data_IF_386293082962
#
_entry.id   IF_386293082962
#
_cell.length_a   1.000
_cell.length_b   1.000
_cell.length_c   1.000
_cell.angle_alpha   90.00
_cell.angle_beta   90.00
_cell.angle_gamma   90.00
#
_symmetry.space_group_name_H-M   'P 1'
#
loop_
_entity.id
_entity.type
_entity.pdbx_description
1 polymer ?
#
# COMPACT_ATOMS: atom_id res chain seq x y z
N UNK A 1 -8.37 -71.14 17.03
CA UNK A 1 -8.98 -72.52 16.68
C UNK A 1 -9.70 -71.94 15.23
N UNK A 2 -9.08 -72.65 14.38
CA UNK A 2 -8.90 -73.91 13.93
C UNK A 2 -9.14 -74.70 12.74
N UNK A 3 -8.38 -74.93 11.57
CA UNK A 3 -8.64 -76.17 10.47
C UNK A 3 -9.45 -75.63 9.42
N UNK A 4 -8.88 -75.76 8.35
CA UNK A 4 -8.02 -76.92 7.41
C UNK A 4 -9.25 -78.14 7.25
N UNK A 5 -8.40 -78.33 5.90
CA UNK A 5 -9.46 -79.52 4.61
C UNK A 5 -10.01 -78.88 3.89
N UNK A 6 -9.15 -78.85 2.64
CA UNK A 6 -8.48 -79.91 1.57
C UNK A 6 -9.51 -81.01 1.56
N UNK A 7 -10.01 -81.41 -0.24
CA UNK A 7 -9.51 -82.62 -0.51
C UNK A 7 -9.85 -82.54 -2.18
N UNK A 8 -9.26 -82.76 -2.60
CA UNK A 8 -8.64 -82.98 -4.31
C UNK A 8 -9.50 -85.00 -4.89
N UNK A 9 -9.55 -84.68 -5.96
CA UNK A 9 -9.20 -85.39 -6.65
C UNK A 9 -9.53 -85.49 -8.18
N UNK A 10 -9.27 -85.92 -9.54
CA UNK A 10 -8.19 -86.51 -10.02
C UNK A 10 -7.92 -86.91 -11.33
N UNK A 11 -7.06 -86.45 -12.22
CA UNK A 11 -6.03 -87.00 -13.32
C UNK A 11 -6.93 -87.44 -14.40
N UNK A 12 -5.89 -87.63 -15.71
CA UNK A 12 -5.46 -88.50 -16.38
C UNK A 12 -4.07 -87.86 -16.94
N UNK A 13 -3.39 -89.68 -17.05
CA UNK A 13 -1.81 -89.78 -16.95
C UNK A 13 -1.56 -90.23 -18.84
N UNK A 14 -0.78 -89.78 -19.33
CA UNK A 14 0.03 -90.52 -20.34
C UNK A 14 1.66 -90.58 -19.94
N UNK A 15 2.24 -91.85 -19.66
CA UNK A 15 3.48 -91.88 -19.87
C UNK A 15 4.17 -92.41 -21.09
N UNK A 16 5.37 -92.56 -21.12
CA UNK A 16 6.63 -93.32 -21.87
C UNK A 16 7.79 -92.27 -21.82
N UNK A 17 8.97 -92.69 -21.62
CA UNK A 17 9.60 -93.78 -21.62
C UNK A 17 11.12 -93.16 -21.06
N UNK A 18 12.05 -93.41 -20.16
CA UNK A 18 13.55 -93.09 -19.40
C UNK A 18 14.27 -94.71 -20.26
N UNK A 19 15.30 -94.87 -20.33
CA UNK A 19 16.21 -95.61 -20.19
C UNK A 19 17.62 -95.12 -18.77
N UNK A 20 17.27 -95.07 -17.61
CA UNK A 20 18.59 -96.11 -16.65
C UNK A 20 19.58 -95.12 -16.83
N UNK A 21 20.47 -94.83 -16.14
CA UNK A 21 21.83 -95.81 -15.09
C UNK A 21 22.05 -95.19 -13.80
N UNK A 22 21.80 -94.88 -12.55
CA UNK A 22 22.04 -95.20 -11.21
C UNK A 22 23.82 -94.71 -11.24
N UNK A 23 24.31 -94.45 -10.65
CA UNK A 23 24.69 -94.70 -9.23
C UNK A 23 25.84 -93.59 -8.61
N UNK A 24 25.80 -93.15 -7.46
CA UNK A 24 26.80 -92.59 -6.49
C UNK A 24 27.02 -90.82 -7.11
N UNK A 25 26.64 -90.46 -5.55
CA UNK A 25 27.61 -89.19 -5.24
C UNK A 25 28.38 -89.86 -3.67
N UNK A 26 29.96 -89.69 -4.03
CA UNK A 26 30.72 -89.88 -2.46
C UNK A 26 32.11 -89.07 -2.65
N UNK A 27 32.66 -88.48 -1.51
CA UNK A 27 33.29 -87.46 -0.81
C UNK A 27 34.92 -87.49 -1.38
N UNK A 28 35.75 -86.43 -1.35
CA UNK A 28 36.96 -85.82 -1.66
C UNK A 28 38.02 -86.31 -0.74
N UNK A 29 39.07 -87.17 -1.20
CA UNK A 29 40.15 -86.65 -0.17
C UNK A 29 41.63 -86.71 -1.57
N UNK A 30 42.75 -85.74 -0.81
CA UNK A 30 43.71 -85.76 -2.26
C UNK A 30 45.06 -86.81 -2.52
N UNK A 31 45.34 -86.81 -2.90
CA UNK A 31 47.04 -86.44 -2.74
C UNK A 31 47.69 -86.28 -4.38
N UNK A 32 48.89 -85.75 -4.55
CA UNK A 32 49.83 -85.65 -5.51
C UNK A 32 49.84 -85.45 -6.75
N UNK A 33 50.20 -84.69 -7.64
CA UNK A 33 51.19 -84.11 -8.69
C UNK A 33 51.91 -84.95 -9.43
N UNK A 34 52.23 -84.76 -10.74
CA UNK A 34 52.38 -83.20 -11.77
C UNK A 34 52.56 -83.79 -13.28
N UNK A 35 51.96 -82.98 -13.91
CA UNK A 35 53.21 -82.33 -15.24
C UNK A 35 52.02 -81.57 -16.34
N UNK A 36 52.29 -80.28 -16.46
CA UNK A 36 51.53 -79.19 -17.39
C UNK A 36 51.43 -79.53 -18.61
N UNK A 37 49.99 -79.14 -18.89
CA UNK A 37 49.99 -77.52 -19.80
C UNK A 37 49.48 -77.10 -19.86
N UNK A 38 49.53 -75.38 -19.75
CA UNK A 38 48.72 -74.50 -19.43
C UNK A 38 47.87 -73.78 -20.89
N UNK A 39 46.45 -73.92 -20.47
CA UNK A 39 45.65 -73.56 -21.73
C UNK A 39 44.86 -72.53 -20.33
N UNK A 40 44.83 -71.05 -20.27
CA UNK A 40 44.04 -69.91 -19.32
C UNK A 40 42.93 -69.35 -20.37
N UNK A 41 41.55 -70.32 -19.93
CA UNK A 41 40.66 -70.09 -20.74
C UNK A 41 39.74 -68.53 -20.41
N UNK A 42 40.39 -67.51 -20.34
CA UNK A 42 40.30 -65.71 -20.60
C UNK A 42 38.16 -66.14 -20.35
N UNK A 43 37.91 -66.02 -19.28
CA UNK A 43 36.63 -65.26 -19.23
C UNK A 43 36.50 -64.00 -19.40
N UNK A 44 36.33 -63.50 -20.16
CA UNK A 44 35.80 -62.18 -20.51
C UNK A 44 35.19 -61.23 -19.54
N UNK A 45 35.64 -61.04 -18.67
CA UNK A 45 34.60 -59.64 -17.74
C UNK A 45 34.63 -58.59 -18.57
N UNK A 46 33.48 -58.27 -19.26
CA UNK A 46 33.00 -57.42 -20.49
C UNK A 46 33.43 -56.13 -19.15
N UNK A 47 34.59 -55.39 -18.84
CA UNK A 47 35.18 -53.89 -18.67
C UNK A 47 33.86 -52.97 -19.12
N UNK A 48 33.17 -52.60 -17.76
CA UNK A 48 32.33 -51.55 -17.87
C UNK A 48 32.57 -50.59 -18.38
N UNK A 49 32.69 -49.67 -19.69
CA UNK A 49 33.66 -48.93 -19.78
C UNK A 49 32.86 -47.60 -19.69
N UNK A 50 33.43 -47.70 -18.50
CA UNK A 50 33.02 -46.64 -17.82
C UNK A 50 33.75 -45.11 -18.33
N UNK A 51 33.55 -44.04 -18.09
CA UNK A 51 34.12 -42.70 -18.43
C UNK A 51 34.75 -42.22 -17.23
N UNK A 52 35.57 -41.35 -17.52
CA UNK A 52 36.83 -41.12 -16.32
C UNK A 52 36.00 -39.25 -16.21
N UNK A 53 36.83 -38.52 -15.70
CA UNK A 53 36.16 -37.26 -15.17
C UNK A 53 36.18 -36.48 -17.11
N UNK A 54 34.83 -35.83 -16.51
CA UNK A 54 34.58 -35.33 -18.53
C UNK A 54 35.53 -33.97 -18.49
N UNK A 55 35.59 -33.43 -19.83
CA UNK A 55 36.28 -32.49 -20.44
C UNK A 55 36.59 -31.46 -19.61
N UNK A 56 37.73 -30.81 -19.90
CA UNK A 56 37.68 -29.29 -19.18
C UNK A 56 37.01 -28.75 -20.35
N UNK A 57 36.00 -27.69 -19.50
CA UNK A 57 35.09 -26.15 -20.86
C UNK A 57 35.81 -25.12 -20.36
N UNK A 58 36.26 -24.26 -21.35
CA UNK A 58 36.31 -22.79 -20.80
C UNK A 58 34.85 -21.99 -20.08
N UNK A 59 35.37 -21.58 -19.45
CA UNK A 59 34.46 -20.57 -18.45
C UNK A 59 33.03 -21.62 -17.84
N UNK A 60 33.52 -22.95 -17.69
CA UNK A 60 32.38 -23.69 -17.58
C UNK A 60 32.78 -24.81 -16.27
N UNK A 61 32.08 -25.29 -15.66
CA UNK A 61 32.69 -26.16 -14.24
C UNK A 61 31.77 -27.37 -14.57
N UNK A 62 31.84 -28.76 -14.60
CA UNK A 62 30.73 -30.05 -14.61
C UNK A 62 30.28 -30.15 -13.15
N UNK A 63 28.68 -30.25 -13.48
CA UNK A 63 27.80 -31.13 -12.08
C UNK A 63 28.30 -32.46 -11.59
N UNK A 64 28.93 -32.84 -10.89
CA UNK A 64 29.78 -33.94 -10.82
C UNK A 64 29.49 -34.83 -8.96
N UNK A 65 28.82 -34.30 -8.28
CA UNK A 65 28.57 -34.47 -6.93
C UNK A 65 29.52 -35.16 -6.40
N UNK A 66 30.09 -36.25 -5.68
CA UNK A 66 31.07 -37.11 -5.03
C UNK A 66 31.39 -38.12 -6.16
N UNK A 67 31.34 -38.12 -7.25
CA UNK A 67 31.33 -39.50 -8.18
C UNK A 67 32.55 -38.82 -8.93
N UNK A 68 33.73 -40.15 -8.96
CA UNK A 68 34.47 -40.23 -9.60
C UNK A 68 34.47 -41.28 -10.89
N UNK A 69 34.07 -42.06 -11.19
CA UNK A 69 33.26 -42.89 -12.12
C UNK A 69 32.03 -42.71 -12.63
N UNK A 70 32.09 -42.99 -13.90
CA UNK A 70 30.92 -42.29 -14.85
C UNK A 70 30.03 -43.83 -15.72
N UNK A 71 29.36 -44.53 -15.74
CA UNK A 71 29.04 -45.34 -16.48
C UNK A 71 28.07 -45.12 -17.86
N UNK A 72 28.48 -45.70 -18.38
CA UNK A 72 27.90 -45.31 -19.88
C UNK A 72 26.51 -44.92 -20.03
N UNK A 73 26.29 -44.04 -20.85
CA UNK A 73 25.28 -43.21 -21.38
C UNK A 73 24.18 -42.25 -20.19
N UNK A 74 25.27 -42.23 -19.37
CA UNK A 74 25.84 -40.81 -17.89
C UNK A 74 25.72 -39.88 -18.93
N UNK A 75 24.72 -38.68 -18.89
CA UNK A 75 25.14 -36.98 -18.95
C UNK A 75 25.44 -36.52 -17.85
N UNK A 76 26.69 -35.24 -18.14
CA UNK A 76 27.19 -34.45 -17.17
C UNK A 76 26.19 -33.21 -17.55
N UNK A 77 26.01 -32.45 -16.65
CA UNK A 77 25.79 -30.63 -17.54
C UNK A 77 26.50 -30.03 -16.91
N UNK A 78 27.09 -28.67 -17.47
CA UNK A 78 28.16 -28.06 -16.70
C UNK A 78 26.77 -26.84 -16.54
N UNK A 79 27.71 -26.22 -15.48
CA UNK A 79 27.64 -24.73 -14.88
C UNK A 79 28.73 -23.62 -15.71
N UNK A 80 27.86 -22.58 -15.95
CA UNK A 80 28.71 -21.76 -16.15
C UNK A 80 29.85 -20.94 -14.96
N UNK A 81 30.71 -20.55 -15.05
CA UNK A 81 31.22 -19.90 -14.09
C UNK A 81 30.77 -18.41 -13.59
N UNK A 82 31.20 -17.66 -12.80
CA UNK A 82 30.42 -16.56 -12.20
C UNK A 82 31.33 -14.83 -13.69
N UNK A 83 29.62 -14.59 -13.61
CA UNK A 83 29.28 -13.16 -15.05
C UNK A 83 29.89 -14.23 -16.09
N UNK A 84 29.55 -15.64 -15.99
CA UNK A 84 29.11 -16.29 -17.84
C UNK A 84 27.87 -16.73 -17.63
N UNK A 85 27.38 -16.85 -18.69
CA UNK A 85 25.70 -17.58 -18.72
C UNK A 85 25.83 -18.24 -19.71
N UNK A 86 24.81 -19.48 -19.91
CA UNK A 86 24.70 -20.26 -21.54
C UNK A 86 24.40 -19.26 -22.33
N UNK A 87 24.87 -19.62 -23.22
CA UNK A 87 24.65 -18.87 -24.79
C UNK A 87 23.59 -19.69 -25.14
N UNK A 88 22.30 -19.72 -25.60
CA UNK A 88 20.92 -20.05 -25.52
C UNK A 88 21.16 -20.93 -27.05
N UNK A 89 21.24 -22.26 -27.37
CA UNK A 89 21.20 -23.03 -28.24
C UNK A 89 22.38 -23.89 -28.09
N UNK A 90 22.96 -23.59 -27.63
CA UNK A 90 24.16 -24.53 -27.16
C UNK A 90 24.18 -25.29 -26.14
N UNK A 91 24.87 -26.76 -26.58
CA UNK A 91 24.92 -27.82 -25.57
C UNK A 91 25.38 -27.35 -24.49
N UNK A 92 25.17 -27.99 -23.05
CA UNK A 92 25.54 -27.56 -21.81
C UNK A 92 26.20 -28.99 -21.50
N UNK A 93 26.01 -30.32 -22.34
CA UNK A 93 26.24 -31.11 -21.18
C UNK A 93 26.63 -32.35 -22.21
N UNK A 94 27.87 -33.38 -21.74
CA UNK A 94 28.23 -34.33 -22.43
C UNK A 94 27.72 -36.09 -21.67
N UNK A 95 27.49 -36.82 -23.04
CA UNK A 95 27.35 -38.32 -22.55
C UNK A 95 28.37 -38.95 -22.74
N UNK A 96 28.61 -39.71 -21.59
CA UNK A 96 29.58 -41.16 -21.86
C UNK A 96 28.96 -42.17 -23.03
N UNK A 97 29.60 -42.31 -23.72
CA UNK A 97 29.23 -43.40 -24.82
C UNK A 97 30.50 -44.07 -25.37
N UNK A 98 30.95 -45.57 -25.13
CA UNK A 98 32.06 -46.37 -25.39
C UNK A 98 33.08 -45.97 -24.58
N UNK A 99 32.98 -45.46 -23.50
CA UNK A 99 34.17 -45.15 -22.79
C UNK A 99 34.64 -43.64 -23.10
N UNK A 100 33.70 -43.02 -24.03
CA UNK A 100 34.41 -41.39 -24.34
C UNK A 100 32.90 -40.51 -24.33
N UNK A 101 33.48 -39.52 -23.67
CA UNK A 101 32.70 -38.25 -23.86
C UNK A 101 32.45 -37.50 -24.93
N UNK A 102 31.15 -37.49 -25.19
CA UNK A 102 30.72 -36.64 -26.26
C UNK A 102 31.63 -35.11 -26.50
N UNK A 103 31.79 -34.86 -27.69
CA UNK A 103 32.25 -33.13 -28.24
C UNK A 103 31.11 -32.54 -27.36
N UNK A 104 31.58 -31.43 -26.52
CA UNK A 104 30.52 -30.17 -26.18
C UNK A 104 32.02 -29.29 -26.89
N UNK A 105 31.21 -27.74 -27.47
CA UNK A 105 31.78 -26.79 -27.78
C UNK A 105 31.49 -25.42 -26.82
N UNK A 106 32.33 -24.78 -26.72
CA UNK A 106 32.02 -23.49 -25.64
C UNK A 106 30.59 -22.95 -25.90
N UNK A 107 30.43 -22.87 -24.68
CA UNK A 107 28.88 -22.56 -24.40
C UNK A 107 28.67 -21.54 -23.66
N UNK A 108 29.70 -21.30 -22.94
CA UNK A 108 29.60 -20.06 -22.06
C UNK A 108 30.18 -18.77 -22.08
N UNK A 109 29.28 -17.56 -22.61
CA UNK A 109 29.97 -15.93 -22.55
C UNK A 109 29.67 -15.49 -21.58
N UNK A 110 30.46 -14.11 -21.34
CA UNK A 110 30.06 -13.01 -20.47
C UNK A 110 28.68 -12.68 -21.05
N UNK A 111 28.20 -11.93 -19.75
CA UNK A 111 26.99 -11.22 -20.21
C UNK A 111 26.43 -10.72 -18.99
N UNK A 112 25.90 -9.60 -19.35
CA UNK A 112 24.86 -9.28 -17.85
C UNK A 112 24.21 -10.21 -17.29
N UNK A 113 24.13 -9.58 -15.52
CA UNK A 113 23.22 -10.55 -14.76
C UNK A 113 22.00 -10.01 -15.27
N UNK A 114 21.09 -10.84 -15.35
CA UNK A 114 19.60 -10.34 -14.92
C UNK A 114 19.12 -9.25 -14.71
N UNK A 115 18.19 -8.46 -15.36
CA UNK A 115 18.16 -6.77 -15.09
C UNK A 115 17.42 -6.72 -13.51
N UNK A 116 18.10 -5.53 -12.78
CA UNK A 116 17.90 -5.18 -11.69
C UNK A 116 16.55 -4.52 -11.43
N UNK A 117 16.00 -5.14 -10.24
CA UNK A 117 14.74 -4.73 -10.31
C UNK A 117 14.68 -3.94 -9.38
N UNK A 118 13.67 -3.06 -10.41
CA UNK A 118 13.17 -1.52 -9.87
C UNK A 118 11.99 -1.01 -9.22
N UNK A 119 11.96 -0.23 -8.32
CA UNK A 119 10.74 -0.09 -7.07
C UNK A 119 9.52 0.43 -8.02
N UNK A 120 10.12 0.98 -9.02
CA UNK A 120 8.84 2.47 -9.79
C UNK A 120 9.07 1.58 -11.44
N UNK A 121 9.64 1.12 -11.89
CA UNK A 121 9.34 0.24 -13.05
C UNK A 121 9.50 -1.52 -13.05
N UNK A 122 8.76 -2.44 -13.82
CA UNK A 122 8.90 -3.85 -14.23
C UNK A 122 9.63 -4.11 -15.24
N UNK A 123 10.39 -4.96 -15.41
CA UNK A 123 10.80 -5.47 -16.89
C UNK A 123 9.56 -5.97 -17.76
N UNK A 124 9.90 -5.61 -19.36
CA UNK A 124 8.53 -5.58 -19.99
C UNK A 124 9.04 -7.29 -20.16
N UNK A 125 7.69 -8.09 -20.93
CA UNK A 125 7.11 -9.92 -20.61
C UNK A 125 8.28 -10.10 -21.25
N UNK A 126 8.81 -9.50 -22.43
CA UNK A 126 9.83 -9.96 -23.93
C UNK A 126 10.99 -10.30 -23.60
N UNK A 127 11.58 -9.52 -22.13
CA UNK A 127 12.36 -9.82 -21.63
C UNK A 127 12.76 -10.61 -20.14
N UNK A 128 11.60 -10.66 -19.76
CA UNK A 128 11.33 -11.42 -18.02
C UNK A 128 11.72 -13.11 -18.59
N UNK A 129 11.88 -13.47 -19.70
CA UNK A 129 12.05 -15.24 -19.51
C UNK A 129 13.46 -14.97 -20.26
N UNK A 130 14.47 -14.15 -20.79
CA UNK A 130 15.73 -14.02 -20.98
C UNK A 130 16.64 -13.52 -20.55
N UNK A 131 17.92 -14.78 -20.32
CA UNK A 131 18.48 -14.71 -19.07
C UNK A 131 20.08 -14.35 -19.80
N UNK A 132 20.34 -14.40 -21.09
CA UNK A 132 21.51 -14.19 -21.38
C UNK A 132 21.37 -12.66 -22.05
N UNK A 133 22.51 -11.59 -22.03
CA UNK A 133 22.53 -10.61 -22.20
C UNK A 133 23.77 -9.88 -22.61
N UNK A 134 24.24 -10.36 -23.80
CA UNK A 134 25.97 -10.01 -24.28
C UNK A 134 26.05 -8.30 -24.25
N UNK A 135 26.87 -7.74 -24.30
CA UNK A 135 27.69 -6.12 -24.28
C UNK A 135 26.35 -5.72 -25.47
N UNK A 136 26.11 -4.59 -25.12
CA UNK A 136 25.18 -3.80 -25.87
C UNK A 136 23.78 -4.59 -26.36
N UNK A 137 23.43 -5.41 -25.42
CA UNK A 137 22.15 -5.83 -25.41
C UNK A 137 21.12 -4.80 -24.44
N UNK A 138 20.14 -3.95 -24.87
CA UNK A 138 18.77 -2.94 -24.73
C UNK A 138 17.92 -4.26 -24.15
N UNK A 139 17.40 -3.86 -22.70
CA UNK A 139 15.81 -4.21 -22.00
C UNK A 139 15.47 -3.15 -21.69
N UNK A 140 13.73 -3.16 -22.15
CA UNK A 140 12.80 -2.44 -21.65
C UNK A 140 12.19 -2.09 -20.52
N UNK A 141 11.56 -1.24 -19.43
CA UNK A 141 10.84 -1.07 -19.00
C UNK A 141 9.19 -0.64 -18.93
N UNK A 142 8.67 -1.01 -18.20
CA UNK A 142 7.67 -0.41 -18.06
C UNK A 142 6.75 -0.04 -16.67
N UNK A 143 6.42 1.21 -16.19
CA UNK A 143 5.98 1.54 -15.29
C UNK A 143 5.24 0.53 -14.42
N UNK A 144 5.54 0.34 -13.16
CA UNK A 144 4.84 -0.12 -12.27
C UNK A 144 3.32 0.31 -11.72
N UNK A 145 2.41 -0.34 -11.46
CA UNK A 145 1.02 0.08 -10.78
C UNK A 145 1.19 1.43 -9.83
N UNK A 146 0.17 2.38 -10.00
CA UNK A 146 0.93 3.61 -8.62
C UNK A 146 1.78 4.46 -9.22
N UNK A 147 2.36 4.46 -10.48
CA UNK A 147 3.91 5.26 -11.31
C UNK A 147 2.77 5.64 -12.78
N UNK A 148 3.10 6.58 -13.10
CA UNK A 148 2.91 7.19 -14.62
C UNK A 148 4.44 7.51 -15.30
N UNK A 149 4.47 7.22 -16.57
CA UNK A 149 5.44 7.46 -17.66
C UNK A 149 6.01 8.85 -17.85
N UNK A 150 7.38 9.40 -17.84
CA UNK A 150 7.89 10.56 -17.72
C UNK A 150 8.71 10.17 -19.35
N UNK A 151 8.23 10.58 -20.14
CA UNK A 151 8.47 10.46 -21.91
C UNK A 151 9.69 11.40 -22.16
N UNK A 152 10.09 12.27 -21.15
CA UNK A 152 11.41 13.18 -21.01
C UNK A 152 12.77 12.45 -20.84
N UNK A 153 12.55 11.17 -20.84
CA UNK A 153 13.98 9.77 -19.86
C UNK A 153 13.42 8.51 -20.76
N UNK A 154 14.50 8.17 -20.49
CA UNK A 154 14.66 6.90 -21.15
C UNK A 154 14.38 5.96 -20.05
N UNK A 155 13.42 4.78 -20.91
CA UNK A 155 13.19 3.39 -20.11
C UNK A 155 13.56 2.38 -20.32
N UNK A 156 14.73 2.28 -21.13
CA UNK A 156 16.17 1.33 -21.51
C UNK A 156 16.96 1.51 -20.63
N UNK A 157 17.86 0.32 -20.65
CA UNK A 157 18.74 -0.34 -19.57
C UNK A 157 19.70 -1.26 -20.94
N UNK A 158 21.18 -0.73 -21.12
CA UNK A 158 21.92 -1.00 -21.90
C UNK A 158 23.00 -1.63 -20.91
N UNK A 159 23.22 -3.09 -21.27
CA UNK A 159 24.48 -3.83 -20.62
C UNK A 159 25.81 -3.38 -21.47
N UNK A 160 26.64 -2.68 -20.41
CA UNK A 160 27.84 -2.20 -20.82
C UNK A 160 28.72 -2.86 -21.11
N UNK A 161 30.26 -2.48 -21.36
CA UNK A 161 31.70 -3.15 -21.62
C UNK A 161 31.86 -4.12 -20.59
N UNK A 162 31.23 -3.22 -19.19
CA UNK A 162 32.15 -4.33 -18.36
C UNK A 162 30.68 -5.01 -17.77
N UNK A 163 29.71 -5.15 -18.37
CA UNK A 163 29.02 -6.78 -18.22
C UNK A 163 28.62 -6.35 -16.50
N UNK A 164 28.12 -4.75 -16.80
CA UNK A 164 26.74 -3.97 -15.58
C UNK A 164 25.70 -3.78 -16.92
N UNK A 165 24.82 -3.20 -16.09
CA UNK A 165 23.77 -2.61 -16.51
C UNK A 165 23.97 -1.04 -16.21
N UNK A 166 23.71 0.08 -17.45
CA UNK A 166 23.81 1.31 -17.27
C UNK A 166 22.67 1.60 -15.79
N UNK A 167 23.15 2.29 -15.87
CA UNK A 167 22.21 3.22 -14.41
C UNK A 167 21.02 3.82 -14.90
N UNK A 168 19.98 3.38 -14.29
CA UNK A 168 18.31 3.72 -14.51
C UNK A 168 18.19 5.42 -13.85
N UNK A 169 17.76 6.09 -14.86
CA UNK A 169 16.67 6.80 -15.17
C UNK A 169 15.17 6.78 -14.41
N UNK A 170 15.01 7.60 -13.53
CA UNK A 170 13.69 7.71 -13.06
C UNK A 170 12.63 8.12 -13.59
N UNK A 171 12.34 7.51 -14.66
CA UNK A 171 11.67 7.77 -16.00
C UNK A 171 10.15 7.14 -15.59
N UNK A 172 9.78 6.56 -14.77
CA UNK A 172 8.58 6.62 -13.87
C UNK A 172 8.44 7.31 -12.67
N UNK A 173 7.09 8.43 -12.24
CA UNK A 173 6.98 9.21 -11.15
C UNK A 173 5.76 8.38 -10.90
N UNK A 174 5.53 8.57 -9.22
CA UNK A 174 4.62 8.46 -8.37
C UNK A 174 3.57 9.16 -9.02
N UNK A 175 1.90 8.60 -9.06
CA UNK A 175 0.58 9.24 -9.54
C UNK A 175 0.37 9.89 -8.51
N UNK A 176 -0.27 10.99 -8.59
CA UNK A 176 -0.55 11.98 -7.54
C UNK A 176 -2.50 11.51 -7.77
N UNK A 177 -2.54 11.42 -5.83
CA UNK A 177 -3.97 11.12 -5.56
C UNK A 177 -4.68 12.99 -6.22
N UNK A 178 -6.17 12.43 -6.08
CA UNK A 178 -6.75 14.31 -5.62
C UNK A 178 -6.40 15.18 -4.52
N UNK A 179 -6.52 16.38 -5.34
CA UNK A 179 -5.97 17.36 -4.05
C UNK A 179 -7.39 17.07 -3.02
N UNK A 180 -7.09 17.16 -2.16
CA UNK A 180 -7.87 16.68 -0.40
C UNK A 180 -9.17 17.72 -0.69
N UNK A 181 -8.69 18.77 -1.30
CA UNK A 181 -9.34 20.41 -0.88
C UNK A 181 -9.22 20.31 0.59
N UNK A 182 -10.42 21.56 0.52
CA UNK A 182 -10.69 22.17 2.56
C UNK A 182 -11.73 21.43 3.03
N UNK A 183 -11.56 21.01 4.45
CA UNK A 183 -12.48 20.36 5.37
C UNK A 183 -13.40 21.36 5.87
N UNK A 184 -14.47 21.57 5.79
CA UNK A 184 -15.32 22.61 5.98
C UNK A 184 -15.39 22.50 8.01
N UNK A 185 -15.21 23.86 8.54
CA UNK A 185 -15.01 23.54 10.11
C UNK A 185 -13.93 22.54 10.78
N UNK A 186 -12.88 22.47 9.76
CA UNK A 186 -12.05 21.23 10.25
C UNK A 186 -10.90 21.85 9.70
N UNK A 187 -9.50 20.54 9.20
CA UNK A 187 -8.14 21.39 8.83
C UNK A 187 -7.30 19.80 8.82
N UNK A 188 -7.28 19.84 6.99
CA UNK A 188 -6.64 18.80 6.62
C UNK A 188 -5.45 19.03 6.55
N UNK A 189 -4.26 18.02 7.05
CA UNK A 189 -2.97 18.23 7.52
C UNK A 189 -2.20 17.25 6.50
N UNK A 190 -1.53 17.42 5.48
CA UNK A 190 -0.79 16.86 4.36
C UNK A 190 0.91 17.35 4.89
N UNK A 191 1.54 15.99 5.61
CA UNK A 191 2.90 15.89 5.98
C UNK A 191 3.90 16.49 5.01
N UNK A 192 4.06 15.67 3.89
CA UNK A 192 5.10 15.77 2.57
C UNK A 192 4.41 15.89 1.11
N UNK A 193 3.74 14.87 0.94
CA UNK A 193 2.71 15.12 -0.43
C UNK A 193 1.70 14.40 -0.70
N UNK A 194 0.91 14.59 -1.77
CA UNK A 194 -0.27 13.61 -1.81
C UNK A 194 -0.29 12.26 -3.07
N UNK A 195 1.49 12.00 -3.38
CA UNK A 195 1.65 11.21 -3.86
C UNK A 195 1.42 9.48 -3.91
N UNK A 196 1.53 8.54 -4.79
CA UNK A 196 1.47 7.35 -4.25
C UNK A 196 2.10 6.58 -2.89
N UNK A 197 1.05 6.04 -2.07
CA UNK A 197 2.14 5.68 -0.76
C UNK A 197 1.65 6.76 0.20
N UNK A 198 1.83 7.75 0.25
CA UNK A 198 1.42 9.03 1.07
C UNK A 198 0.14 9.27 1.76
N UNK A 199 0.24 9.69 3.26
CA UNK A 199 -0.60 9.72 4.11
C UNK A 199 -1.31 11.08 4.42
N UNK A 200 -3.13 11.27 4.23
CA UNK A 200 -2.99 12.69 5.52
C UNK A 200 -3.98 12.25 6.41
N UNK A 201 -4.21 13.54 7.24
CA UNK A 201 -4.88 13.54 8.36
C UNK A 201 -5.89 14.70 8.69
N UNK A 202 -7.01 13.98 8.95
CA UNK A 202 -8.22 15.33 9.22
C UNK A 202 -8.40 15.30 10.62
N UNK A 203 -8.53 16.76 11.15
CA UNK A 203 -8.78 17.11 12.41
C UNK A 203 -10.16 18.27 12.24
N UNK A 204 -11.30 18.62 13.50
CA UNK A 204 -12.35 19.29 13.45
C UNK A 204 -11.52 20.83 14.11
N UNK A 205 -12.29 21.70 13.90
CA UNK A 205 -12.46 23.07 14.29
C UNK A 205 -13.10 22.79 16.12
N UNK A 206 -12.51 23.39 17.19
CA UNK A 206 -13.38 23.29 18.25
C UNK A 206 -14.48 24.05 17.92
N UNK A 207 -15.69 22.58 19.06
CA UNK A 207 -17.37 23.13 18.60
C UNK A 207 -17.82 22.10 17.29
N UNK A 208 -16.87 21.59 16.88
CA UNK A 208 -17.08 20.20 16.21
C UNK A 208 -16.76 19.03 16.52
N UNK A 209 -17.28 17.86 15.89
CA UNK A 209 -16.69 16.55 16.16
C UNK A 209 -16.66 15.83 14.86
N UNK A 210 -15.79 14.99 14.57
CA UNK A 210 -14.94 14.37 13.72
C UNK A 210 -15.94 13.08 12.85
N UNK A 211 -16.65 13.11 12.23
CA UNK A 211 -17.36 11.76 11.75
C UNK A 211 -17.29 11.34 10.52
N UNK A 212 -16.73 10.53 10.29
CA UNK A 212 -15.66 9.41 9.11
C UNK A 212 -14.32 9.05 9.74
N UNK A 213 -13.13 8.72 8.55
CA UNK A 213 -12.28 8.44 8.95
C UNK A 213 -11.65 9.45 9.50
N UNK A 214 -10.18 9.47 10.44
CA UNK A 214 -9.09 10.74 10.85
C UNK A 214 -7.89 10.35 9.75
N UNK A 215 -7.73 9.19 9.38
CA UNK A 215 -6.83 9.85 8.07
C UNK A 215 -6.99 8.91 6.91
N UNK A 216 -6.28 9.11 5.85
CA UNK A 216 -6.59 8.48 4.49
C UNK A 216 -5.20 8.31 3.64
N UNK A 217 -5.26 7.11 3.05
CA UNK A 217 -3.95 6.77 2.48
C UNK A 217 -3.94 6.86 0.69
N UNK A 218 -2.81 7.33 0.04
CA UNK A 218 -3.19 7.20 -1.89
C UNK A 218 -2.64 6.18 -2.22
N UNK A 219 -3.54 5.55 -2.47
CA UNK A 219 -3.68 3.97 -2.40
C UNK A 219 -3.90 3.57 -3.89
N UNK A 220 -3.70 2.17 -4.59
CA UNK A 220 -4.14 2.03 -6.06
C UNK A 220 -5.63 1.51 -5.99
N UNK A 221 -6.05 2.37 -7.03
CA UNK A 221 -7.36 2.30 -7.22
C UNK A 221 -7.92 1.55 -8.74
N UNK A 222 -7.50 0.47 -9.20
CA UNK A 222 -7.62 0.12 -10.53
C UNK A 222 -6.56 0.28 -11.23
N UNK A 223 -6.89 1.41 -12.19
CA UNK A 223 -5.46 1.49 -13.00
C UNK A 223 -4.92 3.42 -12.40
N UNK A 224 -5.53 3.98 -11.40
CA UNK A 224 -5.62 4.91 -10.67
C UNK A 224 -5.03 4.81 -9.43
N UNK A 225 -4.72 6.21 -8.79
CA UNK A 225 -4.71 6.53 -7.42
C UNK A 225 -5.37 7.09 -6.49
N UNK A 226 -6.88 6.81 -5.73
CA UNK A 226 -7.31 7.19 -4.88
C UNK A 226 -7.07 6.91 -3.04
N UNK A 227 -7.85 8.32 -2.71
CA UNK A 227 -7.70 7.86 -1.51
C UNK A 227 -7.99 6.86 -0.43
N UNK A 228 -7.72 6.33 0.51
CA UNK A 228 -8.73 5.09 0.96
C UNK A 228 -9.86 5.12 1.45
N UNK A 229 -9.95 5.78 2.13
CA UNK A 229 -11.35 6.32 3.19
C UNK A 229 -11.38 7.59 2.22
N UNK A 230 -13.20 8.10 2.18
CA UNK A 230 -13.62 8.95 1.84
C UNK A 230 -13.78 9.91 2.84
N UNK A 231 -13.51 11.65 2.60
CA UNK A 231 -13.71 12.83 3.38
C UNK A 231 -14.60 12.70 4.77
N UNK A 232 -13.71 12.89 5.65
CA UNK A 232 -15.05 12.86 6.85
C UNK A 232 -15.57 14.23 6.96
N UNK A 233 -16.53 14.48 7.99
CA UNK A 233 -17.58 15.70 8.22
C UNK A 233 -17.28 16.17 9.12
N UNK A 234 -16.99 17.42 9.39
CA UNK A 234 -17.44 18.10 10.97
C UNK A 234 -18.05 18.53 11.22
N UNK A 235 -19.32 17.42 12.19
CA UNK A 235 -20.76 17.91 12.52
C UNK A 235 -20.52 18.81 13.87
N UNK A 236 -21.43 19.57 13.97
CA UNK A 236 -21.48 20.88 14.81
C UNK A 236 -21.52 20.35 16.40
N UNK A 237 -21.28 20.38 17.60
CA UNK A 237 -21.76 19.89 18.53
C UNK A 237 -22.74 20.94 19.31
N UNK A 238 -23.58 20.32 19.70
CA UNK A 238 -24.59 20.92 20.67
C UNK A 238 -24.37 20.65 22.48
N UNK A 239 -24.64 21.64 23.01
CA UNK A 239 -24.94 21.51 24.36
C UNK A 239 -26.38 21.07 24.67
N UNK A 240 -26.54 20.49 25.71
CA UNK A 240 -28.21 20.00 25.72
C UNK A 240 -28.58 21.37 26.25
N UNK A 241 -29.69 20.91 26.15
CA UNK A 241 -31.19 22.25 26.91
C UNK A 241 -30.70 22.83 27.85
N UNK A 242 -31.04 24.15 28.32
CA UNK A 242 -30.34 25.01 29.47
C UNK A 242 -31.24 24.78 30.57
N UNK A 243 -30.38 24.21 31.91
CA UNK A 243 -30.96 23.68 32.55
C UNK A 243 -32.20 24.90 32.94
N UNK A 244 -33.57 24.35 33.18
CA UNK A 244 -34.42 25.43 33.81
C UNK A 244 -34.53 26.28 35.64
N UNK A 245 -34.85 27.09 35.98
CA UNK A 245 -35.12 27.38 37.35
C UNK A 245 -35.74 27.75 38.11
N UNK A 246 -36.20 27.25 39.17
CA UNK A 246 -37.18 27.69 39.71
C UNK A 246 -37.21 29.07 39.98
N UNK A 247 -38.87 29.87 40.07
CA UNK A 247 -39.16 31.30 40.14
C UNK A 247 -38.25 32.45 39.28
N UNK A 248 -37.44 32.03 37.85
CA UNK A 248 -36.91 32.11 36.86
C UNK A 248 -37.59 31.40 35.19
N UNK A 249 -37.00 32.65 34.59
CA UNK A 249 -36.82 31.67 33.05
C UNK A 249 -35.93 32.48 32.41
N UNK A 250 -35.65 31.59 31.33
CA UNK A 250 -34.74 31.62 30.38
C UNK A 250 -34.66 33.07 29.30
N UNK A 251 -34.13 34.21 29.46
CA UNK A 251 -34.79 35.28 28.41
C UNK A 251 -33.85 34.98 27.34
N UNK A 252 -34.82 35.03 25.70
CA UNK A 252 -34.88 34.57 24.69
C UNK A 252 -34.17 33.57 24.19
N UNK A 253 -35.24 32.47 24.91
CA UNK A 253 -34.42 30.87 24.28
C UNK A 253 -34.63 30.38 22.99
N UNK A 254 -33.23 29.89 22.62
CA UNK A 254 -32.86 29.37 21.00
C UNK A 254 -33.82 28.02 20.84
N UNK A 255 -33.27 27.34 19.92
CA UNK A 255 -33.90 26.23 19.70
C UNK A 255 -32.72 25.02 20.53
N UNK A 256 -31.48 25.71 19.43
CA UNK A 256 -30.33 24.29 19.88
C UNK A 256 -28.73 26.04 20.54
N UNK A 257 -27.89 25.46 21.03
CA UNK A 257 -26.66 25.69 21.65
C UNK A 257 -26.01 25.10 21.09
N UNK A 258 -24.74 25.91 20.28
CA UNK A 258 -23.62 25.49 20.12
C UNK A 258 -21.95 26.16 20.64
N UNK A 259 -20.90 25.95 20.90
CA UNK A 259 -19.51 26.35 21.40
C UNK A 259 -19.87 27.68 21.37
N UNK A 260 -19.60 28.45 22.73
CA UNK A 260 -19.64 29.71 22.99
C UNK A 260 -21.11 30.70 22.96
N UNK A 261 -22.02 29.79 22.61
CA UNK A 261 -23.03 30.41 22.66
C UNK A 261 -23.56 30.47 23.74
N UNK A 262 -24.36 31.41 24.47
CA UNK A 262 -24.44 31.56 26.28
C UNK A 262 -26.47 31.78 26.21
N UNK A 263 -26.84 31.23 27.44
CA UNK A 263 -28.30 31.55 27.80
C UNK A 263 -28.13 32.67 28.75
N UNK A 264 -29.39 33.81 28.94
CA UNK A 264 -29.27 34.70 30.02
C UNK A 264 -30.27 34.13 30.89
N UNK A 265 -30.43 34.18 32.03
CA UNK A 265 -31.38 33.87 33.24
C UNK A 265 -31.89 35.30 33.75
N UNK A 266 -33.48 34.96 34.29
CA UNK A 266 -33.91 36.45 34.34
C UNK A 266 -35.19 35.77 35.37
N UNK A 267 -35.28 36.61 37.06
CA UNK A 267 -36.06 35.85 37.90
C UNK A 267 -37.13 36.57 38.30
N UNK A 268 -38.50 35.85 38.05
CA UNK A 268 -39.39 36.45 37.90
C UNK A 268 -40.17 37.48 39.25
N UNK A 269 -41.11 38.74 38.89
CA UNK A 269 -41.06 39.39 39.85
C UNK A 269 -41.00 39.11 41.03
N UNK A 270 -40.27 39.72 42.37
CA UNK A 270 -40.27 39.60 43.54
C UNK A 270 -39.58 38.46 44.33
N UNK A 271 -38.67 38.43 43.03
CA UNK A 271 -37.27 36.74 43.32
C UNK A 271 -35.80 37.88 42.96
N UNK A 272 -34.87 37.72 43.65
CA UNK A 272 -33.44 38.16 43.38
C UNK A 272 -32.39 37.54 42.63
N UNK A 273 -31.74 37.06 41.65
CA UNK A 273 -30.74 36.47 41.29
C UNK A 273 -29.83 36.40 42.03
N UNK A 274 -29.10 34.96 42.74
CA UNK A 274 -28.08 34.57 43.18
C UNK A 274 -27.31 33.30 42.19
N UNK A 275 -26.18 34.01 41.55
CA UNK A 275 -24.85 33.44 41.07
C UNK A 275 -24.61 34.17 39.55
N UNK A 276 -24.19 33.29 38.59
CA UNK A 276 -23.77 34.10 37.32
C UNK A 276 -25.00 34.31 36.24
N UNK A 277 -25.45 35.07 35.96
CA UNK A 277 -27.23 35.60 35.25
C UNK A 277 -26.80 34.65 33.97
N UNK A 278 -25.37 34.24 33.61
CA UNK A 278 -25.21 33.86 31.66
C UNK A 278 -24.62 32.48 32.72
N UNK A 279 -24.47 31.29 31.58
CA UNK A 279 -23.81 30.25 31.09
C UNK A 279 -23.82 29.93 29.81
N UNK A 280 -22.32 29.35 29.41
CA UNK A 280 -21.82 29.51 27.98
C UNK A 280 -21.66 27.75 27.70
N UNK A 281 -22.14 27.43 25.93
CA UNK A 281 -21.70 25.72 25.81
C UNK A 281 -20.16 25.82 25.91
N UNK A 282 -19.73 24.95 26.42
CA UNK A 282 -18.30 24.31 26.21
C UNK A 282 -18.32 23.16 25.38
N UNK A 283 -16.98 22.63 24.87
CA UNK A 283 -16.86 21.31 24.37
C UNK A 283 -16.17 20.68 25.35
N UNK A 284 -16.55 18.97 25.45
CA UNK A 284 -15.27 18.61 26.21
C UNK A 284 -15.81 16.82 25.43
N UNK A 285 -14.43 16.22 25.45
CA UNK A 285 -15.11 14.90 24.81
C UNK A 285 -15.88 14.95 23.72
N UNK A 286 -15.60 15.85 22.57
CA UNK A 286 -16.59 16.10 21.50
C UNK A 286 -18.03 16.33 21.89
N UNK A 287 -18.72 16.24 23.19
CA UNK A 287 -19.36 16.78 23.49
C UNK A 287 -20.07 18.26 24.16
N UNK A 288 -21.09 18.65 24.32
CA UNK A 288 -21.76 20.03 24.82
C UNK A 288 -21.59 19.94 25.89
N UNK A 289 -21.26 20.28 26.94
CA UNK A 289 -21.42 20.79 28.39
C UNK A 289 -21.69 22.41 28.64
N UNK A 290 -22.57 22.77 29.58
CA UNK A 290 -22.96 23.95 30.34
C UNK A 290 -21.45 24.60 30.84
N UNK A 291 -21.28 25.76 30.72
CA UNK A 291 -19.36 26.23 31.51
C UNK A 291 -19.94 26.02 33.28
N UNK A 292 -20.85 26.11 33.93
CA UNK A 292 -21.27 25.98 35.52
C UNK A 292 -22.84 25.61 35.75
N UNK A 293 -23.07 25.92 36.87
CA UNK A 293 -24.79 25.49 37.26
C UNK A 293 -25.80 26.69 36.65
N UNK A 294 -26.83 26.82 36.46
CA UNK A 294 -27.49 27.87 36.47
C UNK A 294 -27.75 28.62 38.00
N UNK A 295 -28.23 29.99 37.82
CA UNK A 295 -28.21 30.74 39.12
C UNK A 295 -30.03 30.45 39.33
N UNK A 296 -30.05 30.69 40.79
CA UNK A 296 -30.95 30.98 41.69
C UNK A 296 -31.97 32.06 41.79
N UNK A 297 -33.26 31.32 41.80
CA UNK A 297 -33.50 32.58 42.38
C UNK A 297 -34.76 33.06 43.29
N UNK A 298 -34.47 33.87 44.56
CA UNK A 298 -34.83 33.83 45.96
C UNK A 298 -35.46 34.85 45.66
N UNK A 299 -36.46 34.68 46.72
CA UNK A 299 -37.59 35.62 47.39
C UNK A 299 -36.75 36.52 48.26
N UNK A 300 -37.71 37.57 47.64
CA UNK A 300 -37.65 38.79 49.08
C UNK A 300 -38.08 38.21 49.93
N UNK A 301 -38.26 37.77 51.23
CA UNK A 301 -39.30 37.32 52.52
C UNK A 301 -39.64 39.03 52.92
N UNK A 302 -40.66 39.49 52.09
CA UNK A 302 -41.13 40.44 52.40
C UNK A 302 -42.45 40.14 53.56
N UNK A 303 -42.01 39.92 54.75
CA UNK A 303 -43.32 39.47 55.76
C UNK A 303 -43.94 40.92 55.81
N UNK A 304 -44.97 39.86 55.61
CA UNK A 304 -46.86 41.24 55.75
C UNK A 304 -46.73 41.85 57.15
N UNK A 305 -45.82 42.89 57.55
CA UNK A 305 -46.07 43.59 58.72
C UNK A 305 -47.37 43.77 58.65
N UNK A 306 -48.66 43.87 59.13
CA UNK A 306 -49.29 45.03 58.97
C UNK A 306 -49.52 45.88 60.51
N UNK A 307 -49.58 47.12 60.02
CA UNK A 307 -49.25 48.57 60.96
C UNK A 307 -50.80 48.34 61.41
N UNK A 308 -50.70 48.07 62.84
CA UNK A 308 -51.69 47.84 63.97
C UNK A 308 -51.83 49.59 64.36
N UNK A 309 -53.01 50.36 64.60
CA UNK A 309 -53.22 51.14 65.08
C UNK A 309 -52.94 51.48 66.05
N UNK A 310 -51.84 52.89 66.44
CA UNK A 310 -51.74 53.38 67.94
C UNK A 310 -51.89 54.42 67.80
N UNK A 311 -52.84 55.28 68.34
CA UNK A 311 -52.98 57.13 69.03
C UNK A 311 -51.68 57.92 69.00
N UNK A 312 -51.84 59.11 68.14
CA UNK A 312 -51.01 60.19 68.28
C UNK A 312 -50.99 60.70 69.48
N UNK A 313 -49.47 61.14 69.93
CA UNK A 313 -49.25 61.78 70.98
C UNK A 313 -48.51 63.38 70.61
N UNK A 314 -48.96 64.19 70.80
CA UNK A 314 -47.89 65.53 70.03
C UNK A 314 -47.53 65.97 71.03
N UNK A 315 -46.37 66.48 70.45
CA UNK A 315 -45.71 67.25 71.97
C UNK A 315 -44.88 68.73 70.52
N UNK A 316 -45.37 69.37 70.60
CA UNK A 316 -44.60 71.16 69.94
C UNK A 316 -43.10 70.96 70.61
N UNK A 317 -42.46 71.93 70.50
CA UNK A 317 -42.43 73.35 69.77
C UNK A 317 -40.84 73.37 69.14
N UNK A 318 -40.39 75.01 69.27
CA UNK A 318 -39.98 74.96 67.32
C UNK A 318 -38.61 75.50 66.89
N UNK A 319 -38.55 75.49 65.68
CA UNK A 319 -37.20 75.73 65.31
C UNK A 319 -36.91 77.23 65.44
N UNK A 320 -35.74 77.38 64.84
CA UNK A 320 -34.60 78.64 64.29
C UNK A 320 -34.10 78.21 62.76
N UNK A 321 -34.31 78.66 61.95
CA UNK A 321 -33.02 79.50 60.58
C UNK A 321 -32.18 78.89 60.29
N UNK A 322 -32.20 79.02 58.65
CA UNK A 322 -31.40 79.11 57.71
C UNK A 322 -30.20 79.54 58.01
N UNK A 323 -28.83 79.28 57.43
CA UNK A 323 -27.89 80.11 56.51
C UNK A 323 -27.71 79.09 55.24
N UNK A 324 -27.06 79.94 54.40
CA UNK A 324 -26.50 79.41 53.62
C UNK A 324 -25.17 80.16 52.57
N UNK A 325 -24.35 78.76 51.48
CA UNK A 325 -23.38 79.11 50.85
C UNK A 325 -22.34 79.45 51.61
N UNK A 326 -20.46 78.54 50.96
CA UNK A 326 -20.35 79.04 49.76
C UNK A 326 -19.46 77.39 49.33
N UNK A 327 -20.02 77.71 48.03
CA UNK A 327 -18.56 76.66 46.96
C UNK A 327 -17.35 77.18 47.43
N UNK A 328 -16.64 76.22 47.16
CA UNK A 328 -14.79 76.13 46.00
C UNK A 328 -13.95 75.53 46.85
N UNK A 329 -13.26 74.83 46.07
CA UNK A 329 -11.53 74.42 46.10
C UNK A 329 -11.15 73.79 47.12
N UNK A 330 -10.25 72.51 47.64
CA UNK A 330 -9.31 72.58 46.97
C UNK A 330 -8.50 71.26 46.61
N UNK A 331 -8.01 70.70 45.79
CA UNK A 331 -6.83 69.89 45.56
C UNK A 331 -6.65 68.18 46.42
N UNK A 332 -6.62 67.24 45.57
CA UNK A 332 -5.07 67.01 45.88
C UNK A 332 -4.78 65.65 44.08
N UNK A 333 -4.35 65.82 43.76
CA UNK A 333 -3.72 65.16 42.10
C UNK A 333 -2.37 65.14 42.55
N UNK A 334 -1.74 63.56 42.38
CA UNK A 334 -0.67 63.15 41.91
C UNK A 334 -0.67 61.50 41.18
N UNK A 335 0.46 61.21 40.44
CA UNK A 335 0.97 61.87 38.79
C UNK A 335 0.42 60.53 38.05
N UNK A 336 -0.01 60.80 36.28
CA UNK A 336 1.18 61.33 35.46
C UNK A 336 2.21 60.49 34.98
N UNK A 337 1.86 60.00 34.04
CA UNK A 337 2.98 59.42 33.02
C UNK A 337 2.25 59.34 31.59
N UNK A 338 2.72 60.23 30.44
CA UNK A 338 2.68 61.28 29.71
C UNK A 338 2.48 59.91 28.11
N UNK A 339 2.12 60.01 27.35
CA UNK A 339 2.29 60.25 25.97
C UNK A 339 2.87 60.96 25.17
N UNK A 340 3.69 60.55 24.13
CA UNK A 340 4.83 61.68 23.33
C UNK A 340 4.34 60.75 21.78
N UNK A 341 4.06 61.89 21.63
CA UNK A 341 3.28 61.98 19.50
C UNK A 341 5.46 62.11 18.77
N UNK A 342 5.52 61.53 17.66
CA UNK A 342 6.05 62.36 16.79
C UNK A 342 6.36 61.27 15.57
N UNK A 343 6.98 61.68 14.42
CA UNK A 343 5.76 61.77 13.24
C UNK A 343 6.18 60.80 11.94
N UNK A 344 5.67 60.41 11.06
CA UNK A 344 5.87 59.67 9.74
C UNK A 344 6.36 60.31 8.63
N UNK A 345 7.42 60.34 8.30
CA UNK A 345 7.82 60.48 6.76
C UNK A 345 8.13 59.47 5.93
N UNK A 346 7.87 59.99 4.52
CA UNK A 346 7.91 58.89 3.95
C UNK A 346 9.03 58.89 2.57
N UNK A 347 9.32 57.54 2.55
CA UNK A 347 10.54 57.70 0.86
C UNK A 347 9.94 56.44 0.11
N UNK A 348 10.27 56.99 -0.76
CA UNK A 348 9.85 56.01 -1.62
C UNK A 348 11.04 55.21 -2.37
N UNK A 349 11.01 53.91 -2.73
CA UNK A 349 11.80 52.66 -3.23
C UNK A 349 11.13 51.97 -4.40
N UNK A 350 11.39 51.82 -5.59
CA UNK A 350 11.00 51.06 -7.06
C UNK A 350 10.86 49.74 -7.23
N UNK A 351 10.26 48.99 -7.77
CA UNK A 351 9.73 47.74 -7.87
C UNK A 351 9.83 47.52 -9.50
N UNK A 352 10.60 46.91 -10.00
CA UNK A 352 10.74 46.44 -11.41
C UNK A 352 9.24 45.92 -12.43
N UNK A 353 8.58 46.21 -12.79
CA UNK A 353 7.93 45.42 -13.69
C UNK A 353 8.90 44.45 -14.92
N UNK A 354 8.58 43.32 -15.15
CA UNK A 354 8.62 42.55 -16.10
C UNK A 354 7.19 41.99 -17.21
N UNK A 355 7.93 42.75 -18.57
CA UNK A 355 6.93 42.60 -19.64
C UNK A 355 5.76 41.36 -19.73
N UNK A 356 4.79 41.16 -19.99
CA UNK A 356 3.90 40.37 -21.11
C UNK A 356 3.74 40.84 -22.46
N UNK A 357 4.29 40.58 -23.04
CA UNK A 357 4.20 40.93 -24.56
C UNK A 357 2.53 40.35 -25.15
N UNK A 358 1.60 41.08 -25.60
CA UNK A 358 0.49 40.76 -26.46
C UNK A 358 0.64 40.58 -27.80
N UNK A 359 -0.13 39.66 -28.50
CA UNK A 359 0.14 39.79 -30.57
C UNK A 359 -2.00 39.47 -30.72
N UNK A 360 -2.04 40.34 -31.72
CA UNK A 360 -2.94 40.56 -31.89
C UNK A 360 -4.08 39.48 -32.77
N UNK A 361 -5.34 39.52 -32.30
CA UNK A 361 -6.50 38.98 -33.39
C UNK A 361 -6.93 39.80 -34.48
N UNK A 362 -6.58 38.73 -35.66
CA UNK A 362 -7.69 39.40 -36.75
C UNK A 362 -8.63 38.73 -37.30
N UNK A 363 -9.95 39.34 -37.49
CA UNK A 363 -10.64 38.70 -38.33
C UNK A 363 -11.29 39.30 -39.40
N UNK A 364 -10.92 38.06 -40.10
CA UNK A 364 -12.07 37.71 -41.43
C UNK A 364 -12.75 36.61 -41.79
N UNK A 365 -13.72 36.54 -41.93
CA UNK A 365 -14.82 35.63 -42.38
C UNK A 365 -14.71 36.18 -44.21
N UNK A 366 -14.83 34.82 -45.54
CA UNK A 366 -16.19 34.89 -45.77
C UNK A 366 -16.51 33.75 -45.92
N UNK A 367 -17.98 33.31 -46.68
CA UNK A 367 -19.00 32.36 -47.02
C UNK A 367 -18.14 31.06 -47.71
N UNK A 368 -18.74 29.96 -47.39
CA UNK A 368 -18.21 29.05 -48.54
C UNK A 368 -19.69 27.95 -48.16
N UNK A 369 -20.61 27.63 -48.95
CA UNK A 369 -21.38 26.83 -48.98
C UNK A 369 -21.49 25.32 -49.76
N UNK A 370 -21.81 24.39 -49.55
CA UNK A 370 -21.56 22.89 -49.81
C UNK A 370 -22.21 21.75 -48.90
N UNK A 371 -23.45 21.16 -49.00
CA UNK A 371 -23.65 19.82 -48.83
C UNK A 371 -23.34 19.10 -49.75
N UNK A 372 -23.83 17.59 -49.94
CA UNK A 372 -23.65 16.68 -49.24
C UNK A 372 -22.65 15.11 -49.87
N UNK A 373 -22.14 14.32 -49.04
CA UNK A 373 -22.35 12.95 -49.56
C UNK A 373 -21.10 12.06 -49.08
N UNK A 374 -21.19 10.96 -48.02
CA UNK A 374 -20.69 9.59 -48.95
C UNK A 374 -20.83 8.94 -47.23
N UNK A 375 -21.45 7.47 -47.12
CA UNK A 375 -21.09 6.17 -47.32
C UNK A 375 -20.52 5.78 -45.54
N UNK A 376 -21.50 5.99 -45.03
CA UNK A 376 -21.57 4.39 -43.86
C UNK A 376 -21.72 3.18 -44.50
N UNK A 377 -20.27 2.45 -44.23
CA UNK A 377 -19.97 1.15 -44.23
C UNK A 377 -19.81 0.89 -42.80
N UNK A 378 -21.00 -0.08 -43.09
CA UNK A 378 -21.00 -1.28 -41.93
C UNK A 378 -19.84 -2.40 -42.10
N UNK A 379 -18.99 -2.22 -41.55
CA UNK A 379 -17.80 -4.12 -41.70
C UNK A 379 -18.33 -4.73 -40.67
N UNK A 380 -19.30 -5.84 -40.93
CA UNK A 380 -19.62 -6.88 -39.84
C UNK A 380 -18.74 -7.70 -40.37
N UNK A 381 -18.18 -8.14 -39.01
CA UNK A 381 -17.17 -9.08 -38.88
C UNK A 381 -17.66 -10.34 -37.91
N UNK A 382 -17.89 -11.08 -38.89
CA UNK A 382 -18.64 -12.88 -38.60
C UNK A 382 -17.64 -13.58 -38.29
N UNK A 383 -17.26 -13.98 -36.72
CA UNK A 383 -16.68 -14.56 -35.86
C UNK A 383 -17.20 -16.07 -36.67
N UNK A 384 -16.69 -16.86 -37.32
CA UNK A 384 -17.10 -18.31 -37.32
C UNK A 384 -16.09 -19.07 -36.23
N UNK A 385 -16.61 -19.73 -35.36
CA UNK A 385 -16.71 -20.96 -34.22
C UNK A 385 -16.65 -22.15 -34.38
N UNK A 386 -15.42 -22.63 -35.14
CA UNK A 386 -14.63 -23.99 -35.23
C UNK A 386 -14.43 -24.82 -33.66
N UNK A 387 -15.50 -25.28 -33.51
CA UNK A 387 -15.37 -26.21 -32.35
C UNK A 387 -14.04 -27.29 -32.92
N UNK A 388 -13.18 -27.61 -32.63
CA UNK A 388 -12.04 -28.99 -32.51
C UNK A 388 -12.71 -29.68 -31.66
N UNK A 389 -13.53 -31.07 -32.07
CA UNK A 389 -13.63 -32.19 -31.55
C UNK A 389 -12.15 -33.26 -31.21
N UNK A 390 -11.41 -33.29 -30.02
CA UNK A 390 -10.08 -34.53 -29.96
C UNK A 390 -10.88 -35.14 -29.38
N UNK A 391 -10.75 -36.15 -29.80
CA UNK A 391 -10.89 -37.61 -29.77
C UNK A 391 -9.55 -38.22 -28.29
N UNK A 392 -9.69 -38.19 -27.61
CA UNK A 392 -9.38 -39.39 -26.73
C UNK A 392 -9.60 -40.66 -26.79
N UNK A 393 -8.62 -41.43 -27.33
CA UNK A 393 -8.57 -43.01 -27.07
C UNK A 393 -7.48 -43.36 -26.10
N UNK A 394 -8.42 -43.95 -24.81
CA UNK A 394 -7.88 -44.56 -23.80
C UNK A 394 -7.46 -46.19 -23.84
N UNK A 395 -6.45 -46.55 -24.42
CA UNK A 395 -5.79 -47.73 -24.10
C UNK A 395 -5.86 -48.07 -22.62
N UNK A 396 -6.77 -49.45 -22.34
CA UNK A 396 -7.24 -49.97 -21.24
C UNK A 396 -6.38 -51.55 -21.41
N UNK A 397 -4.90 -51.61 -20.94
CA UNK A 397 -3.76 -53.02 -20.34
C UNK A 397 -4.77 -54.03 -19.57
N UNK A 398 -5.44 -54.71 -19.79
CA UNK A 398 -5.70 -55.66 -18.44
C UNK A 398 -4.50 -56.65 -18.66
N UNK A 399 -4.30 -57.31 -17.64
CA UNK A 399 -3.68 -58.36 -16.96
C UNK A 399 -2.27 -58.52 -17.58
#
# INVERSE_FOLDING_TARGET
MGRGISLVPIWWKVTLEVPTVVLVMQKWTLYGATHGIDVTGEQEARAQSNCTFPPVVPNAQPILGDRDSFPENVTVTYKCNEGFVKVPGKSDSVICLNSKWSKVAEFCNRSCDVPTRLLFATLKKSFSQQNYFPEGSVVEYECRPGYRRDYSLSEKLTCLKNFKWSKPDEFCKKKSCPNPGDLTHGHVTIPNDILFGSSISFSCNVGYRLVGAASSYCVLADNSVEWSDPFPECQEIFCPDPPEISNGFIYDPQKTYVYQQSVKYKCKIGFTLIGENSIYCTVKDDQGEWSGPPPECRGSQTSTVTPGFQKPTTANVPGTKTTSAPQKSTTANVPGVEATSTPQKTTTAHVPAKQSSAVPRATSTPKGRGTPGSGASTITTGHACVTLTVLFVTLVTMG
#
